data_IF_438122962999
#
_entry.id   IF_438122962999
#
_cell.length_a   1.000
_cell.length_b   1.000
_cell.length_c   1.000
_cell.angle_alpha   90.00
_cell.angle_beta   90.00
_cell.angle_gamma   90.00
#
_symmetry.space_group_name_H-M   'P 1'
#
loop_
_entity.id
_entity.type
_entity.pdbx_description
1 polymer ?
#
# COMPACT_ATOMS: atom_id res chain seq x y z
N UNK A 1 -4.90 33.54 13.85
CA UNK A 1 -5.22 32.61 13.53
C UNK A 1 -3.98 31.65 12.96
N UNK A 2 -3.08 30.41 13.33
CA UNK A 2 -2.29 30.01 12.95
C UNK A 2 -2.65 29.26 12.05
N UNK A 3 -2.59 28.42 10.86
CA UNK A 3 -3.39 27.29 10.41
C UNK A 3 -2.50 25.71 10.82
N UNK A 4 -3.14 25.26 11.51
CA UNK A 4 -2.68 23.73 11.93
C UNK A 4 -2.16 22.40 10.80
N UNK A 5 -0.83 22.08 10.48
CA UNK A 5 -0.75 20.93 9.62
C UNK A 5 -0.09 20.01 10.36
N UNK A 6 -0.65 19.57 11.91
CA UNK A 6 -0.13 18.32 12.22
C UNK A 6 -1.48 17.38 12.00
N UNK A 7 -0.75 16.05 11.70
CA UNK A 7 -1.54 15.08 11.18
C UNK A 7 -2.07 14.67 12.51
N UNK A 8 -3.30 13.98 12.43
CA UNK A 8 -4.34 13.25 13.37
C UNK A 8 -3.50 11.88 13.72
N UNK A 9 -3.56 11.66 15.03
CA UNK A 9 -3.05 10.06 15.18
C UNK A 9 -3.46 9.49 14.40
N UNK A 10 -5.03 9.56 14.03
CA UNK A 10 -5.24 8.37 12.91
C UNK A 10 -4.63 8.15 11.70
N UNK A 11 -3.99 9.65 11.23
CA UNK A 11 -3.42 9.58 9.77
C UNK A 11 -2.03 9.23 9.75
N UNK A 12 -1.00 9.71 11.49
CA UNK A 12 -0.03 8.96 11.72
C UNK A 12 -0.14 7.46 11.61
N UNK A 13 -0.82 7.10 12.09
CA UNK A 13 -0.76 5.41 12.06
C UNK A 13 -1.10 4.91 10.79
N UNK A 14 -1.58 5.24 9.69
CA UNK A 14 -1.80 5.32 8.27
C UNK A 14 -0.70 5.22 7.65
N UNK A 15 -0.23 6.80 8.00
CA UNK A 15 1.08 6.87 7.50
C UNK A 15 2.29 5.68 7.56
N UNK A 16 2.74 5.34 8.82
CA UNK A 16 3.67 4.04 9.69
C UNK A 16 3.23 3.23 9.01
N UNK A 17 1.66 2.72 8.78
CA UNK A 17 1.38 1.05 8.24
C UNK A 17 1.99 1.08 6.81
N UNK A 18 1.77 2.37 5.87
CA UNK A 18 1.79 2.30 4.71
C UNK A 18 3.71 2.38 4.37
N UNK A 19 4.18 2.96 5.26
CA UNK A 19 5.80 2.99 5.49
C UNK A 19 6.57 1.27 5.28
N UNK A 20 6.03 0.82 6.53
CA UNK A 20 5.85 -0.44 7.12
C UNK A 20 6.16 -1.72 5.66
N UNK A 21 5.01 -1.58 4.95
CA UNK A 21 4.35 -2.32 3.77
C UNK A 21 5.09 -1.73 2.29
N UNK A 22 5.43 -0.45 2.47
CA UNK A 22 6.64 0.08 1.30
C UNK A 22 7.79 -0.72 1.44
N UNK A 23 8.72 -1.06 2.96
CA UNK A 23 9.89 -1.36 3.30
C UNK A 23 9.62 -2.84 3.32
N UNK A 24 8.85 -3.56 3.92
CA UNK A 24 8.88 -4.85 3.81
C UNK A 24 8.02 -5.83 2.84
N UNK A 25 7.28 -5.17 1.72
CA UNK A 25 6.38 -6.19 0.98
C UNK A 25 6.76 -5.39 -0.51
N UNK A 26 6.55 -4.31 -0.44
CA UNK A 26 6.90 -3.56 -2.17
C UNK A 26 8.35 -3.26 -2.59
N UNK A 27 9.41 -2.88 -1.83
CA UNK A 27 10.71 -3.25 -1.90
C UNK A 27 11.16 -4.37 -2.32
N UNK A 28 10.97 -5.68 -1.29
CA UNK A 28 11.74 -6.59 -1.62
C UNK A 28 10.69 -7.86 -3.13
N UNK A 29 9.66 -7.17 -3.11
CA UNK A 29 8.64 -7.51 -4.45
C UNK A 29 9.37 -7.01 -6.00
N UNK A 30 9.44 -5.75 -5.73
CA UNK A 30 10.15 -4.97 -6.84
C UNK A 30 11.51 -5.85 -6.90
N UNK A 31 12.46 -5.75 -6.49
CA UNK A 31 13.46 -6.36 -6.40
C UNK A 31 13.64 -7.72 -7.04
N UNK A 32 12.42 -8.99 -6.76
CA UNK A 32 12.15 -10.19 -7.46
C UNK A 32 11.58 -10.15 -9.53
N UNK A 33 10.62 -8.95 -9.01
CA UNK A 33 10.48 -8.21 -10.63
C UNK A 33 11.27 -8.15 -11.42
N UNK A 34 12.22 -7.46 -10.71
CA UNK A 34 13.11 -6.84 -12.04
C UNK A 34 14.31 -8.14 -11.79
N UNK A 35 14.94 -9.23 -11.04
CA UNK A 35 15.41 -10.32 -11.53
C UNK A 35 14.50 -10.96 -12.41
N UNK A 36 13.58 -11.28 -12.57
CA UNK A 36 12.74 -11.75 -13.27
C UNK A 36 12.33 -11.42 -14.80
N UNK A 37 13.45 -9.98 -14.97
CA UNK A 37 13.35 -9.53 -16.76
C UNK A 37 11.82 -8.49 -16.59
N UNK A 38 11.47 -7.98 -15.36
CA UNK A 38 10.62 -6.83 -15.33
C UNK A 38 8.88 -6.61 -16.16
N UNK A 39 8.92 -8.37 -16.53
CA UNK A 39 7.59 -8.17 -17.51
C UNK A 39 7.07 -9.54 -17.36
N UNK A 40 5.51 -9.94 -18.22
CA UNK A 40 5.20 -11.10 -18.30
C UNK A 40 4.40 -11.66 -17.18
N UNK A 41 4.49 -13.08 -16.98
CA UNK A 41 3.54 -13.54 -15.92
C UNK A 41 3.80 -13.59 -14.62
N UNK A 42 5.12 -13.63 -14.21
CA UNK A 42 5.85 -13.58 -13.03
C UNK A 42 5.22 -12.30 -12.16
N UNK A 43 5.98 -10.65 -13.06
CA UNK A 43 5.35 -9.51 -12.81
C UNK A 43 4.01 -9.57 -12.33
N UNK A 44 3.03 -10.34 -13.05
CA UNK A 44 1.73 -10.25 -12.78
C UNK A 44 0.88 -11.39 -11.70
N UNK A 45 2.07 -11.98 -11.30
CA UNK A 45 1.71 -12.75 -9.93
C UNK A 45 2.31 -12.12 -9.05
N UNK A 46 3.26 -11.13 -8.84
CA UNK A 46 3.76 -10.45 -7.78
C UNK A 46 2.48 -9.29 -7.62
N UNK A 47 2.55 -8.76 -8.67
CA UNK A 47 1.87 -7.32 -8.24
C UNK A 47 0.25 -8.03 -7.80
N UNK A 48 -0.40 -9.16 -8.08
CA UNK A 48 -1.60 -9.83 -7.73
C UNK A 48 -1.39 -9.86 -6.08
N UNK A 49 -0.38 -10.29 -5.75
CA UNK A 49 0.07 -10.86 -4.19
C UNK A 49 0.10 -9.89 -3.17
N UNK A 50 0.73 -8.67 -3.67
CA UNK A 50 1.14 -7.16 -3.21
C UNK A 50 -0.40 -6.87 -2.81
N UNK A 51 -1.05 -7.15 -4.04
CA UNK A 51 -2.44 -6.72 -4.38
C UNK A 51 -3.90 -6.77 -2.50
N UNK A 52 -3.62 -8.45 -2.68
CA UNK A 52 -4.06 -9.05 -1.35
C UNK A 52 -3.46 -9.06 -0.41
N UNK A 53 -1.81 -8.76 0.10
CA UNK A 53 -1.47 -8.16 1.32
C UNK A 53 -1.90 -7.10 1.80
N UNK A 54 -1.46 -5.85 0.47
CA UNK A 54 -2.40 -4.45 1.42
C UNK A 54 -3.92 -4.65 1.56
N UNK A 55 -4.57 -5.27 0.98
CA UNK A 55 -6.27 -5.72 1.13
C UNK A 55 -6.11 -6.09 2.87
N UNK A 56 -5.09 -7.01 3.09
CA UNK A 56 -5.28 -7.73 4.32
C UNK A 56 -4.55 -6.90 5.83
N UNK A 57 -3.49 -6.05 4.67
CA UNK A 57 -2.73 -4.61 5.73
C UNK A 57 -3.75 -3.51 6.29
N UNK A 58 -5.12 -3.70 4.78
CA UNK A 58 -5.88 -2.56 5.77
C UNK A 58 -5.62 -1.16 4.94
N UNK A 59 -4.75 -1.16 4.09
CA UNK A 59 -4.22 -0.02 2.99
C UNK A 59 -4.43 -0.04 1.30
N UNK A 60 -5.88 -0.69 1.61
CA UNK A 60 -6.27 -1.23 -0.39
C UNK A 60 -6.94 0.11 -0.41
N UNK A 61 -7.11 0.56 -1.30
CA UNK A 61 -7.78 1.91 -2.19
C UNK A 61 -8.45 2.88 -1.45
N UNK A 62 -7.31 3.65 -0.71
CA UNK A 62 -7.41 4.74 0.26
C UNK A 62 -8.87 5.45 -0.05
N UNK A 63 -8.76 6.16 -1.56
CA UNK A 63 -9.77 7.06 -1.99
C UNK A 63 -11.06 6.33 -2.23
N UNK A 64 -11.15 5.03 -2.15
CA UNK A 64 -12.35 4.53 -2.50
C UNK A 64 -13.36 4.07 -1.32
N UNK A 65 -14.70 4.25 -1.45
CA UNK A 65 -15.63 4.50 -0.63
C UNK A 65 -15.90 3.11 0.44
N UNK A 66 -16.07 3.02 1.47
CA UNK A 66 -15.89 1.18 2.26
C UNK A 66 -16.86 0.93 1.93
N UNK A 67 -17.90 1.47 1.41
CA UNK A 67 -19.15 0.51 0.98
C UNK A 67 -18.83 -0.54 -0.50
N UNK A 68 -17.79 0.09 -1.62
CA UNK A 68 -17.05 -0.48 -2.30
C UNK A 68 -15.86 -1.58 -1.89
N UNK A 69 -15.17 -1.48 -0.72
CA UNK A 69 -14.38 -2.16 0.03
C UNK A 69 -12.95 -1.25 -0.05
N UNK A 70 -12.90 -0.25 -0.27
CA UNK A 70 -12.09 0.92 -0.08
C UNK A 70 -12.07 1.87 1.68
N UNK A 71 -10.85 2.49 1.88
CA UNK A 71 -10.98 3.21 3.26
C UNK A 71 -11.60 4.39 3.22
N UNK A 72 -11.92 4.88 2.47
CA UNK A 72 -12.96 6.29 2.34
C UNK A 72 -12.27 7.62 2.70
N UNK A 73 -10.94 7.80 2.88
CA UNK A 73 -9.92 8.42 3.54
C UNK A 73 -9.89 9.97 2.41
#
# INVERSE_FOLDING_TARGET
MAIDFSLSPELEEIRLRVRTFVDDVITPAEARIEESGGEGEERLRELIEMRKQAHSAGIWLPHMPEEWGGMGL
#
